data_IF_363337853758
#
_entry.id   IF_363337853758
#
_cell.length_a   1.000
_cell.length_b   1.000
_cell.length_c   1.000
_cell.angle_alpha   90.00
_cell.angle_beta   90.00
_cell.angle_gamma   90.00
#
_symmetry.space_group_name_H-M   'P 1'
#
loop_
_entity.id
_entity.type
_entity.pdbx_description
1 polymer ?
#
# COMPACT_ATOMS: atom_id res chain seq x y z
N UNK A 1 -12.70 -8.31 15.06
CA UNK A 1 -12.26 -8.33 13.66
C UNK A 1 -11.84 -6.68 13.85
N UNK A 2 -10.66 -6.49 13.37
CA UNK A 2 -9.68 -4.82 13.32
C UNK A 2 -10.47 -4.12 12.51
N UNK A 3 -10.80 -3.34 12.52
CA UNK A 3 -11.43 -2.26 11.41
C UNK A 3 -10.12 -1.64 11.01
N UNK A 4 -9.99 -1.79 9.55
CA UNK A 4 -8.41 -1.22 9.40
C UNK A 4 -9.09 0.96 8.93
N UNK A 5 -8.65 1.68 9.40
CA UNK A 5 -8.49 2.98 9.62
C UNK A 5 -8.65 3.34 8.35
N UNK A 6 -8.95 4.96 7.44
CA UNK A 6 -8.77 5.40 6.42
C UNK A 6 -6.82 5.81 6.79
N UNK A 7 -6.55 6.19 8.02
CA UNK A 7 -5.14 6.66 8.40
C UNK A 7 -4.06 5.36 8.34
N UNK A 8 -4.55 4.69 8.64
CA UNK A 8 -3.55 3.39 8.30
C UNK A 8 -3.65 2.62 6.85
N UNK A 9 -4.95 2.67 6.18
CA UNK A 9 -4.86 3.05 4.77
C UNK A 9 -3.67 4.10 3.89
N UNK A 10 -3.73 5.18 4.63
CA UNK A 10 -2.93 6.37 4.03
C UNK A 10 -1.50 5.90 4.21
N UNK A 11 -0.81 5.56 5.34
CA UNK A 11 0.35 5.16 5.92
C UNK A 11 0.66 3.97 4.97
N UNK A 12 0.07 2.99 4.92
CA UNK A 12 0.20 1.66 4.04
C UNK A 12 0.58 1.82 2.22
N UNK A 13 0.01 3.10 1.84
CA UNK A 13 -0.34 3.79 0.34
C UNK A 13 0.83 4.46 0.48
N UNK A 14 1.47 5.21 1.35
CA UNK A 14 2.67 6.16 1.53
C UNK A 14 3.98 5.50 1.36
N UNK A 15 3.73 4.05 2.42
CA UNK A 15 4.99 2.83 2.32
C UNK A 15 4.96 2.39 1.34
N UNK A 16 3.93 1.50 0.28
CA UNK A 16 4.09 1.37 -1.16
C UNK A 16 4.56 2.14 -2.56
N UNK A 17 3.77 3.58 -2.12
CA UNK A 17 4.56 4.09 -2.77
C UNK A 17 5.88 4.41 -2.92
N UNK A 18 6.58 4.76 -1.72
CA UNK A 18 7.90 4.62 -1.32
C UNK A 18 8.57 3.21 -2.13
N UNK A 19 8.52 2.70 -1.11
CA UNK A 19 8.75 0.70 -1.83
C UNK A 19 8.80 0.78 -3.24
N UNK A 20 7.87 1.12 -3.99
CA UNK A 20 7.19 1.47 -5.44
C UNK A 20 9.23 1.93 -6.14
N UNK A 21 9.26 3.32 -5.55
CA UNK A 21 10.03 3.67 -5.94
C UNK A 21 10.53 4.34 -7.13
N UNK A 22 9.43 4.25 -7.95
CA UNK A 22 9.39 4.67 -9.41
C UNK A 22 9.22 3.30 -10.55
N UNK A 23 9.04 2.76 -10.30
CA UNK A 23 9.18 0.62 -10.65
C UNK A 23 7.70 0.54 -11.51
N UNK A 24 7.90 -0.07 -11.85
CA UNK A 24 6.77 -0.73 -12.58
C UNK A 24 5.93 -1.96 -11.76
N UNK A 25 6.71 -2.24 -11.16
CA UNK A 25 6.41 -3.63 -10.32
C UNK A 25 6.61 -3.47 -9.22
N UNK A 26 6.64 -4.21 -7.78
CA UNK A 26 6.80 -4.20 -6.67
C UNK A 26 6.02 -5.99 -6.04
N UNK A 27 7.17 -6.42 -5.54
CA UNK A 27 6.62 -7.72 -4.78
C UNK A 27 7.22 -7.60 -3.69
N UNK A 28 7.23 -7.31 -2.36
CA UNK A 28 7.44 -7.55 -0.86
C UNK A 28 6.63 -7.66 -0.07
N UNK A 29 7.32 -7.49 1.21
CA UNK A 29 6.36 -7.34 2.76
C UNK A 29 6.93 -5.50 3.21
N UNK A 30 5.91 -4.66 3.44
CA UNK A 30 6.01 -4.02 4.27
C UNK A 30 5.53 -3.98 5.98
N UNK A 31 6.20 -4.17 6.28
CA UNK A 31 6.27 -4.00 7.84
C UNK A 31 6.64 -2.51 8.63
N UNK A 32 5.36 -2.52 9.03
CA UNK A 32 5.51 -1.15 10.39
C UNK A 32 4.53 -1.25 11.17
N UNK A 33 4.49 -0.30 12.35
CA UNK A 33 4.01 0.32 13.43
C UNK A 33 2.76 0.95 13.39
N UNK A 34 1.53 0.71 13.71
CA UNK A 34 0.26 2.02 13.48
C UNK A 34 -0.15 2.20 14.85
N UNK A 35 0.27 2.90 15.77
CA UNK A 35 0.03 3.18 17.20
C UNK A 35 0.40 1.73 17.65
N UNK A 36 -0.25 0.76 18.55
CA UNK A 36 -0.31 -0.64 19.01
C UNK A 36 -0.51 -1.40 18.90
N UNK A 37 -0.75 -1.02 17.19
CA UNK A 37 -0.60 -2.52 16.15
C UNK A 37 0.18 -2.69 15.72
N UNK A 38 1.21 -4.24 15.25
CA UNK A 38 1.95 -3.95 14.21
C UNK A 38 1.38 -4.23 13.05
N UNK A 39 2.16 -3.62 12.00
CA UNK A 39 1.28 -4.63 10.28
C UNK A 39 2.46 -4.85 9.66
N UNK A 40 1.69 -5.87 8.84
CA UNK A 40 2.42 -6.38 7.49
C UNK A 40 1.81 -6.60 6.53
N UNK A 41 1.92 -5.93 5.75
CA UNK A 41 1.60 -5.47 4.21
C UNK A 41 2.53 -6.49 3.59
N UNK A 42 2.28 -8.08 2.82
CA UNK A 42 2.75 -8.30 2.16
C UNK A 42 2.03 -8.74 0.62
N UNK A 43 2.60 -7.71 -0.51
CA UNK A 43 1.59 -7.35 -1.95
C UNK A 43 2.55 -7.94 -2.62
N UNK A 44 1.97 -8.37 -3.89
CA UNK A 44 3.04 -8.02 -5.19
C UNK A 44 1.89 -7.22 -6.15
N UNK A 45 1.86 -6.27 -6.69
CA UNK A 45 1.45 -5.21 -7.65
C UNK A 45 2.05 -5.07 -8.94
N UNK A 46 1.33 -4.56 -9.95
CA UNK A 46 2.29 -4.51 -11.04
C UNK A 46 1.61 -2.72 -10.98
N UNK A 47 2.30 -1.90 -11.26
CA UNK A 47 2.45 -0.45 -11.22
C UNK A 47 1.97 0.30 -12.63
N UNK A 48 0.80 0.90 -12.95
CA UNK A 48 0.61 1.21 -13.79
C UNK A 48 0.85 2.71 -13.83
N UNK A 49 1.93 3.10 -14.84
CA UNK A 49 2.15 4.60 -14.44
C UNK A 49 1.53 5.69 -15.90
N UNK A 50 1.33 6.78 -15.58
CA UNK A 50 0.83 8.05 -16.85
C UNK A 50 2.49 8.55 -17.40
N UNK A 51 2.00 9.12 -18.46
CA UNK A 51 3.30 9.92 -19.02
C UNK A 51 1.95 11.46 -18.81
N UNK A 52 2.47 12.45 -18.26
CA UNK A 52 2.19 13.66 -18.01
C UNK A 52 3.14 14.56 -18.34
N UNK A 53 3.66 15.43 -19.68
CA UNK A 53 4.30 16.85 -20.18
C UNK A 53 3.76 17.89 -19.58
N UNK A 54 4.40 18.63 -18.41
CA UNK A 54 4.03 19.54 -18.06
C UNK A 54 5.46 20.97 -18.28
N UNK A 55 5.54 22.04 -18.63
CA UNK A 55 6.43 22.71 -19.23
C UNK A 55 7.73 22.52 -18.52
N UNK A 56 7.76 22.26 -17.22
CA UNK A 56 8.33 22.15 -15.99
C UNK A 56 9.34 20.53 -16.39
N UNK A 57 8.69 19.85 -17.31
CA UNK A 57 9.13 18.57 -17.44
C UNK A 57 8.33 17.51 -17.45
N UNK A 58 8.77 16.23 -17.96
CA UNK A 58 7.97 15.22 -18.00
C UNK A 58 7.98 14.43 -16.77
N UNK A 59 6.71 13.91 -16.28
CA UNK A 59 6.42 13.29 -15.04
C UNK A 59 5.49 11.91 -15.62
N UNK A 60 5.65 11.37 -14.43
CA UNK A 60 5.54 9.41 -15.01
C UNK A 60 4.66 9.04 -13.27
N UNK A 61 3.39 9.79 -12.98
CA UNK A 61 2.95 9.29 -12.27
C UNK A 61 2.28 7.68 -11.83
N UNK A 62 1.55 7.60 -11.16
CA UNK A 62 0.92 6.01 -10.64
C UNK A 62 -0.22 6.57 -11.01
N UNK A 63 -0.84 6.00 -12.14
CA UNK A 63 -2.19 6.01 -12.30
C UNK A 63 -3.45 4.47 -11.93
N UNK A 64 -2.66 3.47 -11.99
CA UNK A 64 -3.58 2.35 -11.48
C UNK A 64 -2.54 1.42 -10.19
N UNK A 65 -2.69 0.40 -9.67
CA UNK A 65 -2.21 -0.53 -9.15
C UNK A 65 -3.07 -1.72 -9.20
N UNK A 66 -2.64 -3.04 -9.72
CA UNK A 66 -3.31 -3.94 -10.20
C UNK A 66 -2.55 -5.17 -8.82
N UNK A 67 -3.18 -5.35 -7.62
CA UNK A 67 -2.80 -6.10 -6.94
C UNK A 67 -3.02 -7.52 -7.77
N UNK A 68 -1.83 -8.58 -7.77
CA UNK A 68 -1.72 -10.09 -8.41
C UNK A 68 -2.09 -10.65 -7.28
N UNK A 69 -1.51 -10.16 -5.94
CA UNK A 69 -1.37 -11.26 -4.76
C UNK A 69 -1.05 -10.24 -3.12
N UNK A 70 -2.19 -10.13 -2.44
CA UNK A 70 -1.83 -9.87 -1.44
C UNK A 70 -1.96 -10.06 0.07
N UNK A 71 -1.40 -9.92 1.50
CA UNK A 71 -1.92 -10.35 2.55
C UNK A 71 -1.56 -9.34 3.32
N UNK A 72 -2.57 -8.58 4.46
CA UNK A 72 -2.50 -7.79 5.46
C UNK A 72 -2.76 -8.71 7.03
N UNK A 73 -1.53 -8.71 7.75
CA UNK A 73 -1.30 -8.94 9.10
C UNK A 73 -1.51 -8.19 10.03
N UNK A 74 -2.36 -8.15 10.90
CA UNK A 74 -2.60 -7.15 12.00
C UNK A 74 -2.12 -7.99 12.99
N UNK A 75 -1.25 -7.77 14.19
CA UNK A 75 -0.60 -8.39 15.08
C UNK A 75 -0.90 -7.09 16.43
N UNK A 76 -1.55 -7.56 18.04
CA UNK A 76 -1.41 -6.36 18.80
C UNK A 76 -0.76 -7.96 20.22
N UNK A 77 -0.88 -7.22 20.94
CA UNK A 77 -0.51 -7.69 22.15
C UNK A 77 -1.14 -9.07 22.75
N UNK A 78 -2.35 -9.71 22.31
CA UNK A 78 -2.67 -10.96 22.12
C UNK A 78 -2.54 -12.26 20.96
N UNK A 79 -1.68 -11.69 19.57
CA UNK A 79 -1.23 -12.23 18.78
C UNK A 79 -2.22 -11.42 17.84
N UNK A 80 -2.21 -12.25 16.22
CA UNK A 80 -2.83 -12.14 15.45
C UNK A 80 -4.07 -11.59 15.29
N UNK A 81 -4.86 -10.26 14.60
CA UNK A 81 -5.62 -10.18 14.54
C UNK A 81 -6.43 -9.67 13.13
N UNK A 82 -7.98 -10.80 12.74
CA UNK A 82 -8.24 -10.66 11.79
C UNK A 82 -8.73 -9.22 11.40
N UNK A 83 -8.29 -8.76 10.23
CA UNK A 83 -8.67 -7.63 9.73
C UNK A 83 -9.98 -7.51 8.40
N UNK A 84 -10.67 -6.45 8.53
CA UNK A 84 -10.97 -6.05 7.13
C UNK A 84 -10.20 -5.32 6.03
N UNK A 85 -9.09 -5.26 5.62
CA UNK A 85 -8.46 -4.74 4.87
C UNK A 85 -8.83 -5.16 2.85
N UNK A 86 -8.84 -3.92 2.53
CA UNK A 86 -9.41 -4.09 1.01
C UNK A 86 -8.55 -3.22 0.54
N UNK A 87 -7.41 -4.12 -0.39
CA UNK A 87 -6.69 -3.61 -1.70
C UNK A 87 -6.73 -2.35 -2.62
N UNK A 88 -8.56 -2.97 -3.04
CA UNK A 88 -9.46 -1.59 -3.34
C UNK A 88 -10.03 -0.08 -2.78
N UNK A 89 -9.58 -0.18 -1.20
CA UNK A 89 -9.44 1.25 -0.53
C UNK A 89 -8.24 1.37 -0.47
N UNK A 90 -6.94 0.70 -0.31
CA UNK A 90 -5.65 1.27 -0.42
C UNK A 90 -5.48 2.09 -1.94
N UNK A 91 -5.57 1.31 -2.85
CA UNK A 91 -5.80 1.98 -4.36
C UNK A 91 -6.40 3.46 -4.78
N UNK A 92 -7.08 3.57 -3.54
CA UNK A 92 -7.54 5.26 -3.84
C UNK A 92 -6.83 6.32 -2.76
N UNK A 93 -5.55 5.72 -2.12
CA UNK A 93 -4.67 6.98 -1.72
C UNK A 93 -3.74 6.69 -2.15
N UNK A 94 -3.45 5.63 -3.46
CA UNK A 94 -2.41 6.49 -4.22
C UNK A 94 -2.05 7.40 -5.05
#
# INVERSE_FOLDING_TARGET
MYSVSSELYHEAAARLSDAIDGGNYFSGSLAFRFGDTDCRLTASVIVYRGRVSLPEGVRHPVTDLVPVWWEFHTTQAGGEVLNDFDFSELKRYV
#
